data_IF_110464065614
#
_entry.id   IF_110464065614
#
_cell.length_a   1.000
_cell.length_b   1.000
_cell.length_c   1.000
_cell.angle_alpha   90.00
_cell.angle_beta   90.00
_cell.angle_gamma   90.00
#
_symmetry.space_group_name_H-M   'P 1'
#
loop_
_entity.id
_entity.type
_entity.pdbx_description
1 polymer ?
#
# COMPACT_ATOMS: atom_id res chain seq x y z
N UNK A 1 6.05 8.26 -0.94
CA UNK A 1 4.31 8.07 -0.32
C UNK A 1 5.51 8.57 1.64
N UNK A 2 4.40 9.71 1.83
CA UNK A 2 4.88 9.80 3.47
C UNK A 2 4.75 8.61 4.30
N UNK A 3 3.68 7.51 4.19
CA UNK A 3 3.78 7.00 5.22
C UNK A 3 4.74 5.92 5.21
N UNK A 4 5.78 6.19 4.31
CA UNK A 4 7.32 5.20 4.27
C UNK A 4 7.97 5.62 4.86
N UNK A 5 8.42 7.41 5.21
CA UNK A 5 9.03 7.72 5.57
C UNK A 5 8.80 8.19 7.18
N UNK A 6 7.65 8.47 7.76
CA UNK A 6 6.86 8.11 9.36
C UNK A 6 7.64 6.55 9.40
N UNK A 7 6.75 5.93 9.00
CA UNK A 7 7.51 4.37 9.55
C UNK A 7 8.76 4.38 9.69
N UNK A 8 9.86 4.95 8.90
CA UNK A 8 11.20 4.78 9.42
C UNK A 8 11.55 5.33 10.73
N UNK A 9 11.15 7.07 10.60
CA UNK A 9 11.50 7.75 12.04
C UNK A 9 10.70 7.05 13.25
N UNK A 10 9.78 6.66 13.07
CA UNK A 10 9.24 6.13 14.15
C UNK A 10 9.27 4.42 15.00
N UNK A 11 10.43 3.55 13.55
CA UNK A 11 10.29 2.29 14.46
C UNK A 11 9.48 1.38 13.98
N UNK A 12 8.38 1.67 13.55
CA UNK A 12 7.41 0.84 13.50
C UNK A 12 7.00 0.09 12.30
N UNK A 13 6.75 -1.22 12.95
CA UNK A 13 6.09 -2.26 11.05
C UNK A 13 4.84 -1.27 11.30
N UNK A 14 4.41 -0.98 10.18
CA UNK A 14 3.32 -0.07 9.45
C UNK A 14 2.66 -1.52 8.38
N UNK A 15 1.39 -2.18 8.95
CA UNK A 15 0.88 -2.94 7.94
C UNK A 15 -0.21 -2.25 6.92
N UNK A 16 0.27 -1.51 5.70
CA UNK A 16 -0.68 -1.03 4.92
C UNK A 16 -1.44 -1.76 4.50
N UNK A 17 -3.27 -1.61 4.43
CA UNK A 17 -3.65 -2.41 3.42
C UNK A 17 -4.17 -1.71 2.38
N UNK A 18 -3.55 -2.08 1.25
CA UNK A 18 -3.89 -0.97 -0.02
C UNK A 18 -5.72 -1.55 -0.39
N UNK A 19 -6.60 -0.71 -0.71
CA UNK A 19 -7.77 -0.90 -1.39
C UNK A 19 -8.18 -0.73 -2.33
N UNK A 20 -7.03 -0.78 -3.51
CA UNK A 20 -7.27 -1.00 -4.88
C UNK A 20 -6.84 -2.33 -5.05
N UNK A 21 -6.91 -3.32 -4.63
CA UNK A 21 -6.50 -4.58 -5.27
C UNK A 21 -7.27 -5.35 -5.97
N UNK A 22 -8.15 -4.32 -6.82
CA UNK A 22 -9.84 -5.03 -7.66
C UNK A 22 -9.16 -4.51 -9.17
N UNK A 23 -7.69 -5.07 -9.38
CA UNK A 23 -7.12 -4.96 -10.95
C UNK A 23 -7.88 -6.86 -11.72
N UNK A 24 -8.69 -6.72 -11.28
CA UNK A 24 -9.69 -8.17 -12.11
C UNK A 24 -9.55 -7.44 -13.52
N UNK A 25 -8.52 -7.60 -14.13
CA UNK A 25 -8.42 -7.90 -15.74
C UNK A 25 -8.32 -8.99 -16.41
N UNK A 26 -9.41 -9.70 -16.23
CA UNK A 26 -10.37 -10.62 -17.04
C UNK A 26 -11.48 -9.83 -17.89
N UNK A 27 -11.23 -9.16 -18.66
CA UNK A 27 -11.05 -8.92 -20.20
C UNK A 27 -9.74 -8.03 -21.13
N UNK A 28 -9.00 -7.41 -20.35
CA UNK A 28 -7.91 -7.10 -21.08
C UNK A 28 -8.30 -5.59 -21.66
N UNK A 29 -8.84 -4.80 -21.16
CA UNK A 29 -8.74 -3.25 -21.78
C UNK A 29 -9.03 -2.50 -20.48
#
# INVERSE_FOLDING_TARGET
>A
SATKFISKMVKRKIIVRDANRFHHFQDGV
#
